data_IF_633333673535
#
_entry.id   IF_633333673535
#
_cell.length_a   1.000
_cell.length_b   1.000
_cell.length_c   1.000
_cell.angle_alpha   90.00
_cell.angle_beta   90.00
_cell.angle_gamma   90.00
#
_symmetry.space_group_name_H-M   'P 1'
#
loop_
_entity.id
_entity.type
_entity.pdbx_description
1 polymer ?
#
# COMPACT_ATOMS: atom_id res chain seq x y z
N UNK A 1 5.53 19.62 -3.22
CA UNK A 1 3.61 18.89 -3.54
C UNK A 1 3.92 17.43 -4.54
N UNK A 2 2.31 16.77 -4.45
CA UNK A 2 2.94 15.72 -5.23
C UNK A 2 1.84 16.31 -6.42
N UNK A 3 2.43 15.88 -7.63
CA UNK A 3 1.88 16.06 -8.71
C UNK A 3 1.02 15.29 -9.72
N UNK A 4 0.19 15.53 -10.37
CA UNK A 4 -1.11 14.33 -10.59
C UNK A 4 -0.39 13.03 -11.60
N UNK A 5 0.74 13.10 -12.06
CA UNK A 5 1.70 12.19 -12.52
C UNK A 5 2.15 11.09 -11.47
N UNK A 6 2.49 11.90 -10.12
CA UNK A 6 2.66 10.82 -9.08
C UNK A 6 2.12 9.50 -8.87
N UNK A 7 2.61 8.53 -8.30
CA UNK A 7 2.52 7.22 -7.77
C UNK A 7 2.70 7.32 -6.47
N UNK A 8 1.35 7.15 -5.21
CA UNK A 8 1.12 7.29 -4.11
C UNK A 8 1.20 5.60 -4.00
N UNK A 9 2.31 4.89 -2.83
CA UNK A 9 2.03 3.58 -2.34
C UNK A 9 2.00 3.81 -1.22
N UNK A 10 0.80 2.94 -0.91
CA UNK A 10 0.92 3.08 0.98
C UNK A 10 1.01 1.40 1.39
N UNK A 11 2.23 1.29 1.70
CA UNK A 11 2.00 -0.45 2.31
C UNK A 11 1.65 -0.02 3.83
N UNK A 12 0.88 -1.18 4.46
CA UNK A 12 0.19 -0.93 5.49
C UNK A 12 -0.06 -3.05 5.83
N UNK A 13 0.50 -3.35 7.33
CA UNK A 13 -0.14 -5.01 7.36
C UNK A 13 -0.79 -4.86 7.77
N UNK A 14 -1.05 -5.28 9.05
CA UNK A 14 -2.66 -5.35 9.49
C UNK A 14 -3.98 -4.32 9.57
N UNK A 15 -3.56 -3.32 8.83
CA UNK A 15 -4.01 -2.31 8.59
C UNK A 15 -4.66 -1.06 9.46
N UNK A 16 -4.02 -1.35 10.68
CA UNK A 16 -4.00 -0.35 11.89
C UNK A 16 -3.86 1.02 12.14
N UNK A 17 -3.24 1.88 10.77
CA UNK A 17 -3.58 2.89 10.23
C UNK A 17 -4.98 3.37 9.75
N UNK A 18 -5.14 2.37 8.75
CA UNK A 18 -6.81 2.49 8.67
C UNK A 18 -8.08 3.01 9.93
N UNK A 19 -7.83 2.26 11.47
CA UNK A 19 -8.59 2.18 12.30
C UNK A 19 -8.04 3.50 12.95
N UNK A 20 -6.85 3.55 13.67
CA UNK A 20 -6.57 4.65 14.38
C UNK A 20 -5.96 6.18 13.44
N UNK A 21 -6.11 6.42 12.50
CA UNK A 21 -5.43 7.40 12.00
C UNK A 21 -6.58 7.96 10.74
N UNK A 22 -7.86 7.81 10.70
CA UNK A 22 -8.61 8.09 9.89
C UNK A 22 -8.51 9.22 9.27
N UNK A 23 -7.77 10.53 10.25
CA UNK A 23 -7.70 11.97 9.53
C UNK A 23 -6.62 11.73 8.80
N UNK A 24 -5.38 10.79 9.02
CA UNK A 24 -4.68 11.10 7.43
C UNK A 24 -4.73 10.08 6.35
N UNK A 25 -5.76 8.81 6.96
CA UNK A 25 -5.65 8.08 5.63
C UNK A 25 -7.06 9.24 5.05
N UNK A 26 -7.94 10.19 5.19
CA UNK A 26 -8.62 10.86 4.60
C UNK A 26 -8.10 11.35 3.94
N UNK A 27 -6.82 12.40 4.17
CA UNK A 27 -6.03 12.71 3.17
C UNK A 27 -5.28 12.42 2.22
N UNK A 28 -4.86 11.24 2.43
CA UNK A 28 -4.46 10.69 1.54
C UNK A 28 -5.12 9.44 0.58
N UNK A 29 -6.70 9.73 0.87
CA UNK A 29 -7.60 9.26 -0.25
C UNK A 29 -7.90 10.45 -1.07
N UNK A 30 -7.95 11.56 -0.62
CA UNK A 30 -7.96 13.12 -1.37
C UNK A 30 -7.26 13.25 -2.39
N UNK A 31 -5.84 12.88 -2.14
CA UNK A 31 -5.13 13.23 -2.78
C UNK A 31 -5.07 12.87 -4.07
N UNK A 32 -4.82 13.90 -5.17
CA UNK A 32 -5.14 14.17 -6.94
C UNK A 32 -4.17 13.62 -7.64
N UNK A 33 -3.79 11.90 -7.10
CA UNK A 33 -2.62 11.05 -7.63
C UNK A 33 -3.41 9.43 -7.52
N UNK A 34 -2.56 8.37 -8.27
CA UNK A 34 -3.00 7.30 -8.64
C UNK A 34 -2.28 6.51 -7.57
N UNK A 35 -2.76 5.68 -7.15
CA UNK A 35 -2.69 4.79 -5.52
C UNK A 35 -2.81 3.22 -5.79
N UNK A 36 -1.88 2.98 -5.04
CA UNK A 36 -2.04 1.36 -4.78
C UNK A 36 -1.76 0.87 -3.14
N UNK A 37 -2.65 0.48 -2.33
CA UNK A 37 -2.36 -0.11 -1.12
C UNK A 37 -1.92 -1.88 -1.62
N UNK A 38 -1.01 -1.67 -0.80
CA UNK A 38 0.17 -3.09 -0.74
C UNK A 38 -0.54 -3.75 0.98
N UNK A 39 -1.26 -4.49 0.73
CA UNK A 39 -1.65 -5.06 1.96
C UNK A 39 -1.60 -6.06 2.83
N UNK A 40 -1.44 -6.83 4.26
CA UNK A 40 -2.28 -8.37 4.22
C UNK A 40 -3.74 -8.48 4.87
N UNK A 41 -4.60 -7.17 4.80
CA UNK A 41 -5.57 -7.08 5.25
C UNK A 41 -6.68 -6.81 4.31
N UNK A 42 -7.57 -7.88 3.81
CA UNK A 42 -8.61 -7.65 2.48
C UNK A 42 -9.01 -6.45 2.43
N UNK A 43 -9.37 -6.63 3.84
CA UNK A 43 -11.34 -5.53 4.24
C UNK A 43 -11.07 -4.13 4.16
N UNK A 44 -9.78 -3.88 4.04
CA UNK A 44 -9.28 -2.23 3.94
C UNK A 44 -9.91 -1.54 2.56
N UNK A 45 -10.73 -0.78 2.30
CA UNK A 45 -10.96 -0.03 1.21
C UNK A 45 -10.36 1.68 1.33
N UNK A 46 -9.32 1.22 0.24
CA UNK A 46 -9.11 2.98 0.66
C UNK A 46 -8.46 3.62 -1.12
N UNK A 47 -8.30 2.53 -2.17
CA UNK A 47 -8.19 2.67 -3.48
C UNK A 47 -8.67 1.54 -4.23
N UNK A 48 -8.73 1.99 -5.85
CA UNK A 48 -9.04 1.11 -6.36
C UNK A 48 -8.10 -0.20 -6.60
N UNK A 49 -7.02 -0.13 -7.05
CA UNK A 49 -5.60 -0.95 -6.99
C UNK A 49 -4.96 -1.22 -5.50
N UNK A 50 -5.48 -2.38 -5.67
CA UNK A 50 -4.65 -3.23 -3.99
C UNK A 50 -4.26 -4.23 -4.32
N UNK A 51 -2.93 -4.52 -3.69
CA UNK A 51 -2.39 -6.40 -3.54
C UNK A 51 -2.49 -5.95 -2.00
N UNK A 52 -3.40 -7.52 -1.91
CA UNK A 52 -3.67 -8.03 -0.48
C UNK A 52 -2.47 -9.62 -0.59
N UNK A 53 -1.94 -9.77 0.28
CA UNK A 53 -0.61 -10.29 0.61
C UNK A 53 -1.26 -11.40 1.60
N UNK A 54 -1.77 -12.25 1.35
CA UNK A 54 -2.31 -13.19 1.90
C UNK A 54 -1.76 -14.85 2.39
N UNK A 55 -0.74 -15.21 3.32
CA UNK A 55 0.12 -16.36 3.91
C UNK A 55 -0.31 -17.16 4.49
N UNK A 56 -0.62 -18.04 4.49
CA UNK A 56 -1.15 -19.12 5.47
C UNK A 56 -0.52 -18.93 6.87
N UNK A 57 0.93 -18.63 6.71
CA UNK A 57 1.69 -18.21 8.10
C UNK A 57 1.79 -17.07 8.07
N UNK A 58 1.32 -16.09 8.91
CA UNK A 58 0.95 -14.74 9.24
C UNK A 58 2.89 -14.60 9.49
N UNK A 59 3.96 -15.27 9.75
CA UNK A 59 5.03 -14.89 9.90
C UNK A 59 5.57 -14.72 8.43
N UNK A 60 5.58 -15.18 7.58
CA UNK A 60 5.72 -14.81 6.43
C UNK A 60 5.41 -13.83 5.48
N UNK A 61 4.07 -13.03 5.74
CA UNK A 61 3.68 -11.92 5.28
C UNK A 61 4.70 -10.96 5.13
N UNK A 62 5.40 -10.54 5.82
CA UNK A 62 6.33 -9.55 5.89
C UNK A 62 7.43 -9.80 5.16
N UNK A 63 8.21 -10.91 5.04
CA UNK A 63 9.24 -11.33 3.72
C UNK A 63 8.55 -11.30 2.42
N UNK A 64 7.20 -11.53 2.43
CA UNK A 64 6.32 -11.45 0.92
C UNK A 64 6.13 -9.80 0.36
N UNK A 65 5.74 -9.03 1.66
CA UNK A 65 5.41 -7.62 1.21
C UNK A 65 7.12 -6.77 1.25
N UNK A 66 7.84 -7.61 1.85
CA UNK A 66 9.48 -7.25 1.46
C UNK A 66 9.89 -7.21 -0.03
N UNK A 67 9.88 -8.46 -0.37
CA UNK A 67 9.81 -9.37 -1.45
C UNK A 67 9.41 -7.97 -2.38
N UNK A 68 8.19 -8.06 -2.46
CA UNK A 68 7.13 -7.30 -3.41
C UNK A 68 7.67 -5.57 -3.39
N UNK A 69 8.17 -5.02 -2.16
CA UNK A 69 8.54 -3.80 -2.05
C UNK A 69 10.21 -3.70 -3.37
N UNK A 70 10.54 -4.87 -3.15
CA UNK A 70 12.16 -5.15 -3.66
C UNK A 70 11.71 -4.98 -4.86
N UNK A 71 10.49 -5.82 -5.41
CA UNK A 71 10.43 -6.18 -7.08
C UNK A 71 9.51 -4.51 -7.25
N UNK A 72 9.13 -3.85 -6.93
CA UNK A 72 8.78 -2.56 -7.00
C UNK A 72 9.67 -1.37 -7.35
N UNK A 73 10.96 -1.60 -6.44
CA UNK A 73 11.87 -0.77 -7.08
C UNK A 73 12.87 -1.10 -7.80
N UNK A 74 13.02 -2.17 -8.11
CA UNK A 74 13.86 -2.77 -9.01
C UNK A 74 13.36 -2.73 -10.36
N UNK A 75 12.42 -2.69 -10.14
CA UNK A 75 11.43 -1.85 -11.71
C UNK A 75 11.41 -0.62 -12.01
N UNK A 76 11.47 0.22 -10.79
CA UNK A 76 11.09 1.33 -11.09
C UNK A 76 12.43 2.16 -11.20
N UNK A 77 13.44 1.44 -11.22
CA UNK A 77 14.79 2.37 -11.46
C UNK A 77 15.30 1.94 -12.95
N UNK A 78 14.38 1.18 -13.77
CA UNK A 78 14.23 1.06 -15.10
C UNK A 78 13.11 1.64 -15.95
N UNK A 79 12.41 2.75 -15.34
CA UNK A 79 11.69 3.36 -16.15
C UNK A 79 12.33 5.34 -15.74
#
# INVERSE_FOLDING_TARGET
MFEAQDLLIVCSTSGQLFEYNRRRVRKLKQMPVRKWLITWNANISFCHNQLVISSLDSSCNEMIMTYVIHTVLMHAETL
#
